data_IF_656443600545
#
_entry.id   IF_656443600545
#
_cell.length_a   1.000
_cell.length_b   1.000
_cell.length_c   1.000
_cell.angle_alpha   90.00
_cell.angle_beta   90.00
_cell.angle_gamma   90.00
#
_symmetry.space_group_name_H-M   'P 1'
#
loop_
_entity.id
_entity.type
_entity.pdbx_description
1 polymer ?
#
# COMPACT_ATOMS: atom_id res chain seq x y z
N UNK A 1 -32.07 37.46 -53.43
CA UNK A 1 -31.76 36.25 -53.94
C UNK A 1 -30.67 35.50 -53.28
N UNK A 2 -30.85 34.13 -52.91
CA UNK A 2 -30.25 33.12 -53.29
C UNK A 2 -28.73 33.58 -52.72
N UNK A 3 -27.84 32.84 -51.79
CA UNK A 3 -27.44 31.51 -50.96
C UNK A 3 -26.55 31.21 -52.22
N UNK A 4 -25.06 30.33 -51.64
CA UNK A 4 -23.84 29.54 -52.14
C UNK A 4 -23.21 30.05 -53.39
N UNK A 5 -21.73 30.36 -52.80
CA UNK A 5 -20.83 29.24 -52.82
C UNK A 5 -20.26 28.96 -54.39
N UNK A 6 -18.99 28.62 -54.32
CA UNK A 6 -17.83 28.31 -53.83
C UNK A 6 -16.37 28.40 -54.77
N UNK A 7 -15.53 27.98 -54.16
CA UNK A 7 -14.26 27.74 -54.97
C UNK A 7 -13.51 29.59 -55.34
N UNK A 8 -12.04 29.55 -55.38
CA UNK A 8 -10.55 28.09 -55.15
C UNK A 8 -9.38 29.14 -54.95
N UNK A 9 -8.28 28.43 -54.10
CA UNK A 9 -7.91 27.33 -53.73
C UNK A 9 -6.73 27.50 -53.03
N UNK A 10 -6.47 27.53 -51.76
CA UNK A 10 -5.02 27.36 -50.91
C UNK A 10 -5.64 26.66 -49.61
N UNK A 11 -4.69 25.95 -48.84
CA UNK A 11 -3.83 24.69 -49.15
C UNK A 11 -3.26 24.07 -48.07
N UNK A 12 -3.54 22.89 -48.47
CA UNK A 12 -2.76 21.73 -47.74
C UNK A 12 -3.37 21.81 -45.91
N UNK A 13 -4.54 20.79 -45.67
CA UNK A 13 -4.26 19.29 -44.52
C UNK A 13 -4.89 20.13 -43.36
N UNK A 14 -6.07 20.06 -43.02
CA UNK A 14 -6.98 20.01 -41.84
C UNK A 14 -7.12 17.88 -41.38
N UNK A 15 -7.24 17.50 -40.49
CA UNK A 15 -7.35 16.37 -39.43
C UNK A 15 -6.25 15.40 -39.87
N UNK A 16 -6.04 15.39 -39.00
CA UNK A 16 -4.12 14.20 -38.34
C UNK A 16 -5.14 14.60 -37.09
N UNK A 17 -6.45 13.66 -36.41
CA UNK A 17 -6.71 13.12 -35.32
C UNK A 17 -6.05 11.98 -35.30
N UNK A 18 -4.89 11.98 -35.08
CA UNK A 18 -4.23 11.10 -34.47
C UNK A 18 -4.91 10.50 -33.03
N UNK A 19 -6.12 9.74 -32.86
CA UNK A 19 -5.96 8.85 -32.02
C UNK A 19 -4.88 8.45 -32.15
N UNK A 20 -3.92 8.91 -31.05
CA UNK A 20 -3.24 7.88 -30.25
C UNK A 20 -4.63 6.73 -29.68
N UNK A 21 -5.14 5.36 -30.29
CA UNK A 21 -5.02 4.36 -30.05
C UNK A 21 -3.86 3.80 -29.33
N UNK A 22 -3.42 4.73 -27.32
CA UNK A 22 -2.59 3.59 -27.14
C UNK A 22 -3.51 2.40 -27.13
N UNK A 23 -3.10 1.39 -27.77
CA UNK A 23 -3.34 0.18 -27.75
C UNK A 23 -2.90 -0.40 -25.95
N UNK A 24 -4.46 -0.19 -25.74
CA UNK A 24 -4.72 -0.47 -24.13
C UNK A 24 -3.81 -2.40 -24.49
N UNK A 25 -2.35 -2.10 -24.03
CA UNK A 25 -1.21 -3.48 -23.93
C UNK A 25 -1.98 -4.04 -23.07
N UNK A 26 -2.78 -5.06 -23.79
CA UNK A 26 -3.39 -6.08 -22.75
C UNK A 26 -2.45 -6.57 -22.09
N UNK A 27 -2.11 -6.26 -21.08
CA UNK A 27 -1.61 -7.28 -19.54
C UNK A 27 -1.53 -8.57 -19.90
N UNK A 28 -0.02 -9.42 -20.47
CA UNK A 28 0.62 -10.86 -20.73
C UNK A 28 0.77 -10.77 -19.53
N UNK A 29 -0.29 -11.73 -18.63
CA UNK A 29 0.68 -12.23 -17.76
C UNK A 29 1.10 -13.56 -17.97
N UNK A 30 1.26 -14.27 -17.17
CA UNK A 30 2.25 -15.36 -17.63
C UNK A 30 1.34 -16.82 -18.03
N UNK A 31 2.05 -17.46 -19.23
CA UNK A 31 1.23 -18.51 -20.11
C UNK A 31 1.73 -19.48 -20.14
N UNK A 32 3.11 -19.94 -19.19
CA UNK A 32 4.05 -20.79 -18.54
C UNK A 32 4.50 -20.82 -17.28
N UNK A 33 4.76 -22.14 -16.62
CA UNK A 33 5.15 -22.25 -15.28
C UNK A 33 6.26 -21.64 -14.73
N UNK A 34 5.91 -21.00 -13.77
CA UNK A 34 7.10 -20.69 -13.09
C UNK A 34 7.92 -21.96 -12.67
N UNK A 35 9.41 -22.42 -12.45
CA UNK A 35 10.09 -23.03 -11.58
C UNK A 35 10.03 -22.25 -10.27
N UNK A 36 9.94 -23.26 -9.08
CA UNK A 36 10.07 -22.69 -7.33
C UNK A 36 11.08 -23.17 -7.20
N UNK A 37 11.77 -24.18 -7.86
CA UNK A 37 13.12 -24.68 -7.43
C UNK A 37 14.50 -24.63 -8.02
N UNK A 38 14.40 -23.43 -8.66
CA UNK A 38 15.34 -22.91 -9.24
C UNK A 38 16.75 -22.72 -7.95
N UNK A 39 18.09 -22.60 -8.75
CA UNK A 39 18.84 -22.54 -7.42
C UNK A 39 18.98 -21.92 -6.89
N UNK A 40 18.41 -20.57 -6.89
CA UNK A 40 19.00 -19.12 -5.76
C UNK A 40 17.76 -19.36 -4.64
N UNK A 41 18.42 -20.17 -3.41
CA UNK A 41 17.40 -20.73 -2.59
C UNK A 41 16.73 -19.33 -1.99
N UNK A 42 15.89 -18.50 -2.36
CA UNK A 42 15.12 -17.53 -2.28
C UNK A 42 14.27 -17.58 -0.94
N UNK A 43 14.34 -17.29 0.52
CA UNK A 43 13.75 -17.83 1.19
C UNK A 43 12.36 -17.25 1.73
N UNK A 44 11.39 -18.60 1.46
CA UNK A 44 10.02 -18.62 1.84
C UNK A 44 8.96 -17.99 2.62
N UNK A 45 8.59 -17.17 2.84
CA UNK A 45 7.62 -16.51 3.65
C UNK A 45 6.20 -16.97 3.51
N UNK A 46 5.73 -16.44 4.86
CA UNK A 46 4.09 -16.33 5.22
C UNK A 46 3.89 -15.53 5.10
N UNK A 47 2.53 -14.73 5.70
CA UNK A 47 2.29 -13.18 6.19
C UNK A 47 0.75 -13.65 6.47
N UNK A 48 0.37 -12.98 7.80
CA UNK A 48 -1.28 -13.16 8.03
C UNK A 48 -1.79 -11.75 8.31
N UNK A 49 -3.29 -11.55 8.60
CA UNK A 49 -3.47 -9.68 8.46
C UNK A 49 -2.73 -9.63 7.50
N UNK A 50 -3.02 -7.84 7.39
CA UNK A 50 -2.34 -7.04 6.57
C UNK A 50 -1.13 -6.63 6.58
N UNK A 51 -0.03 -7.72 7.03
CA UNK A 51 1.38 -7.80 6.55
C UNK A 51 1.89 -8.81 5.27
N UNK A 52 0.66 -9.53 4.24
CA UNK A 52 1.33 -9.75 3.29
C UNK A 52 2.46 -8.60 2.17
N UNK A 53 1.87 -7.57 2.22
CA UNK A 53 2.72 -6.94 1.37
C UNK A 53 4.49 -6.81 1.93
N UNK A 54 4.75 -6.97 3.23
CA UNK A 54 5.46 -6.74 3.93
C UNK A 54 6.48 -7.96 3.09
N UNK A 55 6.51 -8.96 3.00
CA UNK A 55 7.45 -10.04 2.38
C UNK A 55 7.74 -9.77 1.55
N UNK A 56 6.63 -9.74 0.11
CA UNK A 56 7.24 -9.47 -0.86
C UNK A 56 7.85 -8.04 -1.07
N UNK A 57 7.70 -6.56 -0.14
CA UNK A 57 8.40 -5.52 -0.01
C UNK A 57 9.70 -6.11 0.24
N UNK A 58 10.08 -7.04 1.13
CA UNK A 58 11.46 -7.31 1.65
C UNK A 58 12.01 -8.45 0.95
N UNK A 59 11.30 -9.13 -0.12
CA UNK A 59 11.89 -10.05 -0.96
C UNK A 59 11.86 -11.09 -1.00
N UNK A 60 11.05 -11.80 -0.25
CA UNK A 60 11.02 -13.35 0.22
C UNK A 60 9.71 -13.53 -0.89
N UNK A 61 9.71 -14.93 -0.89
CA UNK A 61 8.87 -15.50 -1.92
C UNK A 61 7.83 -15.90 -1.15
N UNK A 62 6.43 -15.30 -1.70
CA UNK A 62 5.35 -15.59 -0.69
C UNK A 62 4.57 -17.07 -1.48
N UNK A 63 4.58 -17.74 -0.44
CA UNK A 63 3.78 -19.20 -0.65
C UNK A 63 2.50 -19.25 0.07
N UNK A 64 1.84 -18.15 0.64
CA UNK A 64 0.58 -18.00 0.76
C UNK A 64 -0.04 -16.54 0.78
N UNK A 65 -0.56 -16.03 0.60
CA UNK A 65 -1.03 -14.48 0.17
C UNK A 65 -2.79 -14.03 0.70
N UNK A 66 -2.51 -14.58 2.15
CA UNK A 66 -3.55 -13.81 2.79
C UNK A 66 -4.20 -12.72 2.46
N UNK A 67 -4.89 -12.12 1.95
CA UNK A 67 -5.68 -10.80 2.10
C UNK A 67 -4.88 -10.05 1.01
N UNK A 68 -4.50 -10.42 -0.18
CA UNK A 68 -3.76 -10.02 -1.26
C UNK A 68 -5.01 -9.15 -2.24
N UNK A 69 -6.00 -9.16 -1.67
CA UNK A 69 -7.44 -9.70 -2.08
C UNK A 69 -8.47 -8.85 -1.50
N UNK A 70 -8.30 -7.65 -1.14
CA UNK A 70 -8.93 -6.32 -0.70
C UNK A 70 -11.04 -6.48 -1.44
N UNK A 71 -11.00 -7.62 -2.57
CA UNK A 71 -11.89 -7.79 -3.22
C UNK A 71 -12.20 -9.30 -3.59
N UNK A 72 -12.04 -10.34 -2.75
CA UNK A 72 -12.13 -11.28 -2.87
C UNK A 72 -10.81 -12.28 -4.15
N UNK A 73 -10.91 -13.69 -3.61
CA UNK A 73 -9.99 -14.08 -4.99
C UNK A 73 -10.49 -13.92 -6.05
N UNK A 74 -9.38 -14.10 -7.06
CA UNK A 74 -10.36 -13.67 -8.33
C UNK A 74 -11.05 -14.91 -8.65
N UNK A 75 -11.87 -15.08 -9.08
CA UNK A 75 -12.70 -16.21 -9.77
C UNK A 75 -12.27 -16.77 -11.19
N UNK A 76 -11.97 -15.51 -12.18
CA UNK A 76 -11.70 -15.65 -13.64
C UNK A 76 -10.75 -15.28 -13.94
N UNK A 77 -9.78 -15.53 -15.27
CA UNK A 77 -8.41 -14.59 -15.81
C UNK A 77 -8.68 -12.98 -15.80
N UNK A 78 -10.00 -12.74 -16.03
CA UNK A 78 -10.24 -11.24 -15.99
C UNK A 78 -10.49 -10.49 -14.48
N UNK A 79 -10.61 -11.29 -13.85
CA UNK A 79 -10.57 -10.98 -12.79
C UNK A 79 -8.72 -11.03 -11.85
N UNK A 80 -8.32 -11.30 -12.20
CA UNK A 80 -6.69 -12.16 -11.52
C UNK A 80 -5.67 -10.82 -12.68
N UNK A 81 -6.26 -9.90 -13.58
CA UNK A 81 -5.56 -9.25 -14.50
C UNK A 81 -5.78 -8.11 -14.05
N UNK A 82 -7.10 -7.87 -13.39
CA UNK A 82 -7.35 -6.56 -12.79
C UNK A 82 -7.12 -6.59 -10.99
N UNK A 83 -6.44 -8.01 -10.39
CA UNK A 83 -5.76 -8.03 -9.19
C UNK A 83 -3.93 -6.89 -9.31
N UNK A 84 -4.38 -6.33 -8.23
CA UNK A 84 -3.05 -5.13 -8.11
C UNK A 84 -1.96 -6.16 -7.96
N UNK A 85 -2.30 -7.25 -6.80
CA UNK A 85 -1.00 -7.79 -6.40
C UNK A 85 -0.04 -8.49 -7.24
N UNK A 86 -0.98 -9.18 -8.51
CA UNK A 86 -0.53 -10.24 -9.05
C UNK A 86 -0.13 -9.61 -10.24
N UNK A 87 -0.32 -8.15 -10.87
CA UNK A 87 0.08 -7.48 -11.38
C UNK A 87 1.42 -6.68 -11.00
N UNK A 88 1.33 -6.32 -9.62
CA UNK A 88 2.69 -5.87 -9.15
C UNK A 88 4.10 -7.46 -9.32
N UNK A 89 4.18 -8.26 -8.51
CA UNK A 89 4.49 -9.46 -8.19
C UNK A 89 4.84 -10.50 -8.97
N UNK A 90 3.37 -10.65 -9.89
CA UNK A 90 3.04 -11.93 -10.39
C UNK A 90 4.06 -11.55 -11.95
N UNK A 91 4.33 -11.05 -12.24
CA UNK A 91 4.58 -10.11 -13.68
C UNK A 91 5.67 -9.31 -14.03
N UNK A 92 6.26 -9.14 -15.34
CA UNK A 92 7.35 -8.27 -15.35
C UNK A 92 7.11 -6.73 -15.39
N UNK A 93 6.04 -6.74 -14.20
CA UNK A 93 5.96 -5.61 -14.19
C UNK A 93 6.80 -4.77 -12.78
N UNK A 94 7.17 -6.30 -12.15
CA UNK A 94 8.38 -6.56 -11.22
C UNK A 94 9.44 -6.16 -11.59
N UNK A 95 10.81 -5.96 -11.08
CA UNK A 95 11.96 -5.88 -11.40
C UNK A 95 12.39 -7.63 -10.81
N UNK A 96 12.18 -8.19 -10.05
CA UNK A 96 11.98 -9.63 -9.81
C UNK A 96 10.49 -10.03 -9.22
N UNK A 97 10.48 -10.99 -10.36
CA UNK A 97 8.82 -11.10 -10.12
C UNK A 97 9.46 -12.54 -8.97
N UNK A 98 8.03 -12.78 -8.27
CA UNK A 98 7.79 -13.52 -7.15
C UNK A 98 6.83 -14.80 -8.22
N UNK A 99 7.43 -15.85 -8.06
CA UNK A 99 7.09 -16.97 -9.25
C UNK A 99 5.66 -17.99 -8.39
N UNK A 100 5.34 -17.66 -7.02
CA UNK A 100 4.22 -18.58 -6.68
C UNK A 100 2.76 -17.13 -6.99
N UNK A 101 3.07 -15.97 -7.20
CA UNK A 101 2.19 -15.22 -7.50
C UNK A 101 2.40 -15.49 -9.24
N UNK A 102 3.15 -15.70 -10.18
CA UNK A 102 2.94 -16.27 -11.22
C UNK A 102 2.46 -16.99 -11.72
N UNK A 103 2.62 -18.38 -10.80
CA UNK A 103 1.97 -19.64 -11.29
C UNK A 103 0.48 -19.73 -10.70
N UNK A 104 0.09 -18.44 -10.01
CA UNK A 104 -1.18 -18.15 -9.41
C UNK A 104 -1.98 -17.58 -10.49
N UNK A 105 -1.23 -16.53 -10.94
CA UNK A 105 -2.04 -16.13 -12.59
C UNK A 105 -1.97 -17.39 -13.41
N UNK A 106 -0.94 -17.72 -13.75
CA UNK A 106 -0.76 -19.04 -14.64
C UNK A 106 -1.83 -20.08 -14.59
N UNK A 107 -2.37 -20.41 -12.99
CA UNK A 107 -3.13 -21.28 -13.20
C UNK A 107 -4.90 -20.61 -13.43
N UNK A 108 -5.30 -19.30 -13.43
CA UNK A 108 -6.02 -19.10 -13.86
C UNK A 108 -5.99 -18.81 -15.43
N UNK A 109 -4.80 -18.31 -16.39
CA UNK A 109 -4.68 -18.91 -18.13
C UNK A 109 -4.88 -20.07 -17.77
N UNK A 110 -4.40 -21.33 -17.38
CA UNK A 110 -4.59 -22.72 -17.75
C UNK A 110 -6.06 -23.04 -17.61
N UNK A 111 -6.23 -22.64 -16.51
CA UNK A 111 -7.86 -23.16 -16.84
C UNK A 111 -8.65 -22.55 -17.63
N UNK A 112 -8.43 -21.54 -18.10
CA UNK A 112 -8.95 -20.48 -19.34
C UNK A 112 -8.74 -21.27 -20.70
N UNK A 113 -7.50 -21.86 -20.44
CA UNK A 113 -7.08 -22.43 -22.07
C UNK A 113 -6.93 -23.79 -22.22
N UNK A 114 -7.55 -24.69 -20.97
CA UNK A 114 -7.65 -26.22 -20.95
C UNK A 114 -6.23 -26.72 -20.55
N UNK A 115 -5.32 -26.03 -20.30
CA UNK A 115 -3.87 -26.39 -20.27
C UNK A 115 -4.17 -27.24 -18.24
N UNK A 116 -2.85 -28.03 -18.23
CA UNK A 116 -2.71 -28.24 -16.64
C UNK A 116 -2.37 -27.60 -16.36
N UNK A 117 -2.92 -27.01 -14.79
CA UNK A 117 -2.46 -26.34 -13.34
C UNK A 117 -1.09 -27.16 -12.62
N UNK A 118 -0.79 -25.82 -12.35
CA UNK A 118 0.70 -25.93 -11.23
C UNK A 118 0.36 -26.14 -9.59
N UNK A 119 0.30 -27.18 -9.01
CA UNK A 119 0.92 -27.09 -7.57
C UNK A 119 1.37 -25.78 -6.63
N UNK A 120 1.99 -25.38 -7.84
CA UNK A 120 3.37 -24.52 -7.04
C UNK A 120 3.58 -22.82 -7.33
N UNK A 121 2.03 -23.20 -7.16
CA UNK A 121 1.26 -21.84 -6.67
C UNK A 121 1.15 -21.06 -5.06
N UNK A 122 1.01 -19.42 -5.59
CA UNK A 122 0.53 -19.45 -3.99
C UNK A 122 -0.67 -19.65 -3.63
N UNK A 123 -1.01 -19.95 -2.52
CA UNK A 123 -2.39 -20.49 -1.26
C UNK A 123 -2.57 -19.35 -1.23
N UNK A 124 -3.63 -19.19 -1.53
CA UNK A 124 -4.83 -17.82 -1.13
C UNK A 124 -6.06 -19.14 -0.69
N UNK A 125 -6.53 -19.18 0.69
CA UNK A 125 -7.67 -19.60 0.66
C UNK A 125 -8.03 -18.88 2.51
N UNK A 126 -9.11 -18.95 2.83
CA UNK A 126 -9.84 -18.60 4.03
C UNK A 126 -8.83 -19.16 5.17
N UNK A 127 -8.11 -20.17 5.41
CA UNK A 127 -7.60 -20.99 6.05
C UNK A 127 -5.85 -20.98 6.53
N UNK A 128 -5.48 -19.85 5.19
CA UNK A 128 -4.08 -19.32 5.70
C UNK A 128 -4.42 -18.30 6.96
N UNK A 129 -5.12 -17.95 7.64
CA UNK A 129 -5.41 -17.13 8.30
C UNK A 129 -4.32 -17.12 9.31
N UNK A 130 -4.66 -15.90 10.42
CA UNK A 130 -3.93 -16.22 11.68
C UNK A 130 -4.20 -17.03 12.54
N UNK A 131 -3.32 -17.86 13.91
CA UNK A 131 -3.27 -18.41 14.53
C UNK A 131 -4.57 -18.88 15.27
N UNK A 132 -5.01 -17.68 15.61
CA UNK A 132 -6.41 -17.38 16.64
C UNK A 132 -8.17 -17.61 15.52
N UNK A 133 -7.54 -17.35 14.49
CA UNK A 133 -8.48 -17.51 13.29
C UNK A 133 -8.89 -18.24 12.67
N UNK A 134 -9.03 -19.57 12.51
CA UNK A 134 -9.54 -20.75 11.76
C UNK A 134 -8.57 -21.63 11.00
N UNK A 135 -7.32 -21.59 11.65
CA UNK A 135 -5.95 -22.67 11.22
C UNK A 135 -6.05 -24.19 12.39
N UNK A 136 -6.71 -24.96 11.96
CA UNK A 136 -6.65 -26.46 12.51
C UNK A 136 -6.22 -27.26 11.75
N UNK A 137 -5.81 -26.85 10.69
CA UNK A 137 -5.08 -27.55 9.63
C UNK A 137 -4.09 -26.52 9.10
N UNK A 138 -3.21 -26.43 9.80
CA UNK A 138 -1.92 -25.77 9.41
C UNK A 138 -1.63 -25.57 7.50
N UNK A 139 -2.57 -24.62 7.46
CA UNK A 139 -2.31 -24.02 6.15
C UNK A 139 -1.06 -23.56 5.50
N UNK A 140 -0.85 -22.51 6.09
CA UNK A 140 0.38 -22.00 6.30
C UNK A 140 1.90 -22.04 6.46
N UNK A 141 1.75 -23.20 7.46
CA UNK A 141 2.97 -24.11 7.50
C UNK A 141 3.21 -25.29 6.51
N UNK A 142 2.46 -25.60 6.10
CA UNK A 142 2.16 -26.93 4.95
C UNK A 142 2.79 -26.58 3.70
N UNK A 143 2.92 -25.39 3.71
CA UNK A 143 4.34 -24.79 2.45
C UNK A 143 5.77 -24.87 2.94
N UNK A 144 5.82 -24.78 4.10
CA UNK A 144 7.12 -25.01 5.46
C UNK A 144 7.54 -24.02 4.95
N UNK A 145 7.16 -23.05 5.14
CA UNK A 145 7.68 -21.16 4.82
C UNK A 145 9.15 -21.05 5.90
N UNK A 146 10.14 -20.21 5.39
CA UNK A 146 11.34 -19.88 6.43
C UNK A 146 10.92 -19.47 7.53
N UNK A 147 10.06 -18.19 7.24
CA UNK A 147 9.38 -17.33 7.82
C UNK A 147 8.18 -16.81 7.80
N UNK A 148 7.20 -16.80 9.03
CA UNK A 148 6.03 -16.53 9.33
C UNK A 148 5.77 -15.40 10.09
N UNK A 149 5.21 -14.23 9.11
CA UNK A 149 4.88 -13.11 10.26
C UNK A 149 3.17 -12.84 10.51
N UNK A 150 3.02 -12.11 11.49
CA UNK A 150 1.82 -12.12 12.28
C UNK A 150 1.66 -13.26 13.02
N UNK A 151 1.81 -13.79 13.26
CA UNK A 151 1.98 -15.01 14.48
C UNK A 151 1.24 -14.65 15.68
N UNK A 152 1.29 -12.87 16.20
CA UNK A 152 0.89 -12.40 17.61
C UNK A 152 -0.72 -12.93 17.88
N UNK A 153 -1.27 -13.56 18.45
CA UNK A 153 -1.96 -14.40 19.03
C UNK A 153 -3.73 -13.13 19.19
N UNK A 154 -3.07 -12.06 20.03
CA UNK A 154 -3.87 -10.70 20.14
C UNK A 154 -3.08 -9.28 19.99
N UNK A 155 -2.84 -8.87 18.67
CA UNK A 155 -2.29 -8.11 18.60
C UNK A 155 -1.25 -8.16 19.38
N UNK A 156 -0.40 -8.67 20.20
CA UNK A 156 0.63 -7.85 21.19
C UNK A 156 1.86 -8.42 20.50
N UNK A 157 2.75 -7.13 20.42
CA UNK A 157 3.87 -7.64 19.82
C UNK A 157 4.82 -8.26 20.53
N UNK A 158 4.88 -8.75 21.43
CA UNK A 158 5.59 -9.78 22.41
C UNK A 158 5.36 -11.12 22.34
N UNK A 159 4.34 -11.25 21.67
CA UNK A 159 3.54 -12.60 21.30
C UNK A 159 4.28 -13.63 19.76
N UNK A 160 5.31 -14.49 20.46
CA UNK A 160 5.54 -15.10 19.07
C UNK A 160 5.46 -16.63 19.08
N UNK A 161 4.12 -16.58 19.93
CA UNK A 161 3.91 -18.49 20.22
C UNK A 161 2.92 -18.79 19.95
N UNK A 162 1.84 -18.22 18.86
CA UNK A 162 0.55 -18.45 18.04
C UNK A 162 0.91 -20.00 17.60
N UNK A 163 1.64 -20.43 16.74
CA UNK A 163 2.01 -21.81 16.28
C UNK A 163 2.35 -22.92 17.05
N UNK A 164 3.13 -22.48 18.35
CA UNK A 164 3.62 -23.59 19.19
C UNK A 164 2.80 -24.81 19.03
N UNK A 165 1.60 -25.00 19.31
CA UNK A 165 0.75 -25.95 19.15
C UNK A 165 0.82 -26.56 17.78
N UNK A 166 0.60 -26.15 16.92
CA UNK A 166 0.59 -26.77 15.07
C UNK A 166 2.43 -26.94 15.26
N UNK A 167 3.40 -26.48 15.69
CA UNK A 167 4.56 -27.13 15.37
C UNK A 167 5.08 -27.97 16.42
N UNK A 168 4.50 -28.24 17.29
CA UNK A 168 4.52 -29.50 17.87
C UNK A 168 4.18 -30.61 17.69
N UNK A 169 2.68 -29.73 16.51
CA UNK A 169 2.18 -31.69 16.26
C UNK A 169 2.69 -31.86 14.42
N UNK A 170 3.69 -30.40 13.81
CA UNK A 170 4.17 -31.09 13.17
C UNK A 170 5.41 -31.96 13.41
N UNK A 171 6.12 -31.91 14.48
CA UNK A 171 7.55 -32.25 14.88
C UNK A 171 7.21 -33.34 15.62
N UNK A 172 5.68 -33.73 15.82
CA UNK A 172 6.11 -35.22 16.71
C UNK A 172 6.51 -36.17 16.38
N UNK A 173 7.39 -36.58 16.95
CA UNK A 173 8.47 -37.57 17.55
C UNK A 173 10.11 -37.30 16.51
N UNK A 174 9.92 -36.00 16.20
CA UNK A 174 11.01 -35.84 15.88
C UNK A 174 12.24 -34.78 17.05
N UNK A 175 13.71 -34.70 16.60
CA UNK A 175 14.66 -34.31 17.44
C UNK A 175 14.94 -32.87 16.75
N UNK A 176 15.17 -31.80 17.82
CA UNK A 176 15.58 -30.67 17.30
C UNK A 176 16.20 -30.57 16.41
N UNK A 177 17.56 -31.62 16.49
CA UNK A 177 18.30 -31.76 15.33
C UNK A 177 18.34 -33.14 13.94
N UNK A 178 16.77 -33.10 14.19
CA UNK A 178 16.51 -34.32 12.75
C UNK A 178 16.27 -33.41 11.32
N UNK A 179 16.42 -33.80 10.56
CA UNK A 179 16.67 -33.43 8.96
C UNK A 179 14.97 -33.14 8.63
N UNK A 180 14.29 -33.73 9.11
CA UNK A 180 12.95 -33.36 8.94
C UNK A 180 12.26 -32.33 9.94
N UNK A 181 13.04 -32.26 10.72
CA UNK A 181 11.97 -31.00 11.93
C UNK A 181 12.11 -29.36 11.28
N UNK A 182 10.93 -29.14 11.67
CA UNK A 182 10.51 -27.68 11.01
C UNK A 182 10.62 -26.56 11.82
N UNK A 183 11.07 -25.72 11.65
CA UNK A 183 11.00 -24.52 13.13
C UNK A 183 11.80 -23.30 11.77
N UNK A 184 10.20 -22.43 11.51
CA UNK A 184 10.31 -21.23 11.06
C UNK A 184 10.90 -20.40 11.73
N UNK A 185 11.20 -19.02 11.31
CA UNK A 185 11.34 -18.17 12.28
C UNK A 185 9.82 -17.30 11.99
N UNK A 186 9.67 -17.47 13.63
CA UNK A 186 7.92 -16.52 13.83
C UNK A 186 8.49 -14.45 14.10
N UNK A 187 7.78 -14.11 13.39
CA UNK A 187 7.65 -12.54 13.73
C UNK A 187 6.13 -12.59 13.93
N UNK A 188 6.10 -11.44 14.93
CA UNK A 188 5.03 -10.85 15.24
C UNK A 188 5.00 -9.54 14.97
N UNK A 189 3.46 -9.27 14.15
CA UNK A 189 2.86 -8.04 13.41
C UNK A 189 2.19 -7.30 14.29
N UNK A 190 2.97 -5.90 14.83
CA UNK A 190 2.09 -4.92 15.61
C UNK A 190 1.76 -3.62 14.47
N UNK A 191 1.30 -3.58 13.96
CA UNK A 191 0.26 -2.40 12.88
C UNK A 191 0.18 -1.59 14.05
N UNK A 192 -0.41 -1.03 15.25
CA UNK A 192 -0.87 -0.51 16.14
C UNK A 192 -0.44 0.82 15.65
N UNK A 193 0.59 1.61 15.54
CA UNK A 193 1.49 2.67 15.09
C UNK A 193 2.14 2.21 13.86
N UNK A 194 2.33 3.34 13.00
CA UNK A 194 3.60 3.53 12.14
C UNK A 194 4.95 3.51 12.83
N UNK A 195 4.89 4.28 13.73
CA UNK A 195 6.42 4.13 14.39
C UNK A 195 6.25 2.32 15.11
N UNK A 196 5.37 1.70 15.77
CA UNK A 196 5.17 0.10 15.60
C UNK A 196 5.32 -0.37 14.36
N UNK A 197 5.04 0.12 13.29
CA UNK A 197 5.11 -0.16 11.69
C UNK A 197 6.46 -0.44 11.47
N UNK A 198 7.55 0.35 11.76
CA UNK A 198 8.65 0.63 11.11
C UNK A 198 9.53 -0.55 11.68
N UNK A 199 9.33 -0.34 13.52
CA UNK A 199 10.16 -2.05 14.29
C UNK A 199 9.75 -3.36 13.93
N UNK A 200 8.25 -3.49 12.91
CA UNK A 200 7.53 -4.68 12.26
C UNK A 200 8.71 -4.82 11.34
N UNK A 201 8.57 -4.02 10.47
CA UNK A 201 9.75 -4.00 9.21
C UNK A 201 11.11 -4.08 9.11
N UNK A 202 11.47 -3.83 9.94
CA UNK A 202 13.01 -4.25 11.10
C UNK A 202 13.26 -5.60 11.43
N UNK A 203 12.26 -6.03 12.11
CA UNK A 203 12.24 -7.45 12.64
C UNK A 203 11.96 -8.26 11.40
N UNK A 204 11.05 -8.23 10.72
CA UNK A 204 10.53 -8.97 9.57
C UNK A 204 11.98 -8.86 8.47
N UNK A 205 12.55 -7.85 7.67
CA UNK A 205 14.02 -7.72 7.49
C UNK A 205 15.25 -8.57 8.02
N UNK A 206 15.07 -8.45 9.87
CA UNK A 206 16.10 -8.97 10.13
C UNK A 206 15.77 -10.87 10.15
N UNK A 207 14.65 -11.30 10.06
CA UNK A 207 14.06 -12.63 10.18
C UNK A 207 14.74 -13.10 8.44
N UNK A 208 13.92 -12.82 7.55
CA UNK A 208 14.44 -12.62 6.04
C UNK A 208 15.67 -12.47 5.77
N UNK A 209 17.05 -11.95 6.24
CA UNK A 209 18.14 -11.84 5.83
C UNK A 209 18.75 -12.93 6.55
N UNK A 210 18.52 -12.76 7.96
CA UNK A 210 19.05 -14.48 8.62
C UNK A 210 18.77 -15.74 8.31
N UNK A 211 17.78 -15.63 7.35
CA UNK A 211 17.49 -16.93 6.97
C UNK A 211 17.89 -17.50 5.67
N UNK A 212 18.31 -16.70 4.69
CA UNK A 212 18.64 -17.00 3.38
C UNK A 212 18.48 -15.99 2.07
N UNK A 213 18.38 -16.42 0.92
CA UNK A 213 18.65 -15.43 -0.12
C UNK A 213 17.07 -14.85 -0.27
N UNK A 214 17.53 -13.10 -0.83
CA UNK A 214 16.20 -12.46 -1.40
C UNK A 214 16.40 -11.83 -2.52
N UNK A 215 15.16 -11.32 -3.04
CA UNK A 215 15.13 -10.85 -4.90
C UNK A 215 15.35 -9.66 -4.51
N UNK A 216 16.03 -8.60 -3.88
CA UNK A 216 15.87 -7.24 -4.23
C UNK A 216 16.79 -6.28 -3.57
N UNK A 217 18.18 -7.06 -2.91
CA UNK A 217 18.69 -6.81 -2.26
C UNK A 217 18.58 -6.72 -0.53
N UNK A 218 19.69 -6.26 0.23
CA UNK A 218 19.43 -6.37 1.52
C UNK A 218 18.47 -5.88 1.86
N UNK A 219 17.43 -6.74 2.44
CA UNK A 219 16.09 -6.50 3.38
C UNK A 219 16.42 -5.31 4.48
N UNK A 220 16.99 -5.21 5.20
CA UNK A 220 17.51 -4.56 6.17
C UNK A 220 18.04 -2.56 5.77
N UNK A 221 18.44 -2.88 4.62
CA UNK A 221 18.09 -1.33 3.61
C UNK A 221 17.20 -0.79 3.46
N UNK A 222 16.33 -2.24 2.84
CA UNK A 222 14.52 -1.76 2.69
C UNK A 222 13.93 -1.01 3.47
N UNK A 223 14.75 -1.43 4.82
CA UNK A 223 13.59 -1.47 6.03
C UNK A 223 14.58 0.20 6.41
N UNK A 224 15.26 0.14 6.39
CA UNK A 224 16.10 1.78 6.57
C UNK A 224 15.17 2.50 5.55
N UNK A 225 15.57 2.30 4.23
CA UNK A 225 14.53 3.32 3.33
C UNK A 225 13.10 3.70 3.98
N UNK A 226 12.84 2.37 4.46
CA UNK A 226 11.09 2.96 4.84
C UNK A 226 10.90 3.57 6.21
N UNK A 227 11.90 3.64 6.97
CA UNK A 227 12.10 4.47 8.47
C UNK A 227 12.00 5.63 7.88
N UNK A 228 13.20 6.10 6.77
CA UNK A 228 13.61 7.24 6.22
C UNK A 228 12.59 8.14 5.45
N UNK A 229 11.53 6.84 4.65
CA UNK A 229 10.77 7.42 4.26
C UNK A 229 9.58 8.04 4.97
N UNK A 230 8.95 7.11 6.11
CA UNK A 230 8.30 7.62 6.93
C UNK A 230 8.63 8.71 7.94
N UNK A 231 9.64 8.38 8.35
CA UNK A 231 10.18 9.90 9.11
C UNK A 231 11.07 11.12 8.70
N UNK A 232 11.38 10.56 7.61
CA UNK A 232 12.09 12.09 6.48
C UNK A 232 10.87 13.00 6.18
N UNK A 233 9.82 12.29 5.52
CA UNK A 233 8.92 13.28 5.25
C UNK A 233 8.15 13.74 6.65
N UNK A 234 7.98 13.54 7.89
CA UNK A 234 7.50 13.85 8.97
C UNK A 234 8.23 15.06 9.44
N UNK A 235 9.82 14.63 9.43
CA UNK A 235 10.81 15.73 9.90
C UNK A 235 10.98 16.81 8.79
N UNK A 236 10.91 16.72 7.54
CA UNK A 236 10.96 17.59 6.70
C UNK A 236 10.19 18.63 6.57
N UNK A 237 8.50 17.99 6.58
CA UNK A 237 7.67 19.21 6.85
C UNK A 237 7.63 20.06 8.26
N UNK A 238 7.99 19.37 9.43
CA UNK A 238 8.04 20.27 10.80
C UNK A 238 9.26 21.17 10.70
N UNK A 239 10.67 20.75 9.91
CA UNK A 239 11.57 21.31 9.59
C UNK A 239 11.30 22.36 8.84
N UNK A 240 10.61 22.47 7.60
CA UNK A 240 10.77 23.64 6.31
C UNK A 240 9.22 24.28 6.65
N UNK A 241 8.13 23.65 6.85
CA UNK A 241 7.14 24.08 6.40
C UNK A 241 6.10 24.44 7.78
N UNK A 242 5.00 25.41 7.51
CA UNK A 242 4.27 25.80 8.85
C UNK A 242 2.94 24.86 8.77
N UNK A 243 3.12 24.67 9.97
CA UNK A 243 1.83 23.09 10.03
C UNK A 243 0.62 23.44 9.95
N UNK A 244 -0.24 22.94 9.20
CA UNK A 244 -1.58 23.65 8.63
C UNK A 244 -2.51 22.80 9.44
N UNK A 245 -3.44 23.52 9.57
CA UNK A 245 -4.93 22.47 10.33
C UNK A 245 -5.28 21.48 9.66
N UNK A 246 -6.06 20.63 10.28
CA UNK A 246 -7.27 19.62 9.48
C UNK A 246 -8.17 19.23 10.29
N UNK A 247 -9.28 19.31 9.56
CA UNK A 247 -10.51 18.87 10.29
C UNK A 247 -10.84 17.43 9.71
N UNK A 248 -10.49 16.38 10.76
CA UNK A 248 -10.95 15.17 10.12
C UNK A 248 -12.08 14.68 11.13
N UNK A 249 -13.05 14.30 9.96
CA UNK A 249 -14.62 14.15 10.40
C UNK A 249 -15.50 12.71 9.74
N UNK A 250 -16.06 12.66 10.32
CA UNK A 250 -17.00 11.32 9.38
C UNK A 250 -18.49 11.51 10.31
N UNK A 251 -19.34 11.24 9.04
CA UNK A 251 -21.06 11.40 9.34
C UNK A 251 -21.24 13.01 9.26
N UNK A 252 -22.59 13.23 9.20
CA UNK A 252 -23.08 14.49 9.42
C UNK A 252 -24.55 14.56 9.96
N UNK A 253 -24.93 15.40 10.65
CA UNK A 253 -26.43 15.79 11.28
C UNK A 253 -27.13 16.56 10.91
N UNK A 254 -27.75 16.74 10.16
CA UNK A 254 -28.64 17.87 9.20
C UNK A 254 -29.67 18.23 10.35
N UNK A 255 -29.96 17.90 11.66
CA UNK A 255 -30.60 18.95 12.61
C UNK A 255 -29.75 19.40 13.45
N UNK A 256 -28.52 18.96 13.82
CA UNK A 256 -27.88 19.42 14.55
C UNK A 256 -26.80 20.34 13.81
N UNK A 257 -26.59 20.64 12.64
CA UNK A 257 -25.16 21.33 11.88
C UNK A 257 -23.77 20.99 12.39
N UNK A 258 -23.89 19.35 12.84
CA UNK A 258 -22.39 19.06 13.17
C UNK A 258 -21.55 17.70 12.48
N UNK A 259 -20.89 17.19 12.43
CA UNK A 259 -20.13 16.59 12.22
C UNK A 259 -19.47 15.70 13.19
N UNK A 260 -19.09 13.97 12.96
CA UNK A 260 -18.46 13.73 14.18
C UNK A 260 -17.04 14.07 13.82
N UNK A 261 -16.38 14.09 15.04
CA UNK A 261 -15.04 13.93 15.22
C UNK A 261 -14.28 12.78 14.87
N UNK A 262 -13.32 12.60 14.41
CA UNK A 262 -12.22 11.87 14.12
C UNK A 262 -11.29 11.90 14.60
N UNK A 263 -10.72 11.44 15.88
CA UNK A 263 -9.64 11.75 16.35
C UNK A 263 -8.90 10.56 17.75
N UNK A 264 -8.23 10.88 18.09
CA UNK A 264 -7.26 9.44 18.51
C UNK A 264 -8.27 9.37 19.81
N UNK A 265 -8.46 7.64 19.70
CA UNK A 265 -9.34 7.23 20.83
C UNK A 265 -8.50 7.06 22.31
N UNK A 266 -9.40 7.49 23.61
CA UNK A 266 -8.67 7.12 24.85
C UNK A 266 -7.80 5.99 24.96
N UNK A 267 -7.92 4.55 24.36
CA UNK A 267 -7.24 3.38 24.19
C UNK A 267 -6.56 3.24 23.08
N UNK A 268 -5.10 2.93 23.23
CA UNK A 268 -4.62 2.53 21.73
C UNK A 268 -4.53 0.88 21.73
N UNK A 269 -5.82 0.21 21.54
CA UNK A 269 -6.04 -1.45 21.87
C UNK A 269 -6.51 -1.56 20.49
N UNK A 270 -7.01 -0.48 19.78
CA UNK A 270 -7.51 -0.10 18.07
C UNK A 270 -6.83 0.38 17.69
N UNK A 271 -6.21 -0.39 16.53
CA UNK A 271 -5.07 0.62 15.68
C UNK A 271 -5.44 2.44 15.87
N UNK A 272 -4.97 3.24 15.99
CA UNK A 272 -5.16 4.90 16.01
C UNK A 272 -5.55 5.16 14.33
N UNK A 273 -7.19 5.91 14.22
CA UNK A 273 -7.29 6.29 13.34
C UNK A 273 -5.96 6.05 12.33
N UNK A 274 -6.06 5.97 10.75
CA UNK A 274 -5.08 6.24 10.10
C UNK A 274 -4.95 7.46 9.16
N UNK A 275 -6.23 8.35 9.65
CA UNK A 275 -6.34 9.66 8.67
C UNK A 275 -5.84 10.81 9.86
N UNK A 276 -6.12 10.19 11.56
CA UNK A 276 -5.78 11.03 12.19
C UNK A 276 -3.89 10.40 12.70
N UNK A 277 -3.70 9.71 12.37
CA UNK A 277 -1.69 9.23 12.59
C UNK A 277 -1.12 9.59 11.21
N UNK A 278 -1.42 9.33 10.18
CA UNK A 278 -0.67 9.87 9.11
C UNK A 278 -0.54 11.69 8.88
N UNK A 279 -1.63 12.14 9.41
CA UNK A 279 -1.20 13.86 9.97
C UNK A 279 -0.86 14.30 11.70
N UNK A 280 -0.94 13.59 12.24
CA UNK A 280 -0.71 13.93 13.75
C UNK A 280 0.44 14.73 14.15
N UNK A 281 1.93 13.55 13.41
CA UNK A 281 3.28 14.81 13.28
C UNK A 281 3.32 15.74 12.31
N UNK A 282 2.40 16.02 11.36
CA UNK A 282 2.74 16.50 10.54
C UNK A 282 1.82 18.17 10.39
N UNK A 283 0.21 17.89 11.11
CA UNK A 283 -0.27 19.10 11.04
C UNK A 283 -0.88 19.46 12.62
N UNK A 284 -2.15 20.59 12.70
CA UNK A 284 -2.86 20.45 13.77
C UNK A 284 -4.47 19.83 13.93
N UNK A 285 -4.60 18.71 14.16
CA UNK A 285 -5.81 18.37 14.12
C UNK A 285 -6.63 18.87 15.07
N UNK A 286 -8.18 19.80 14.49
CA UNK A 286 -8.98 20.51 15.15
C UNK A 286 -10.01 19.54 15.44
N UNK A 287 -10.18 18.60 15.14
CA UNK A 287 -11.14 17.26 15.77
C UNK A 287 -10.63 16.60 16.83
N UNK A 288 -9.18 16.47 16.91
CA UNK A 288 -8.80 15.80 17.84
C UNK A 288 -9.22 15.05 18.75
N UNK A 289 -10.52 15.23 19.18
CA UNK A 289 -11.09 14.61 20.30
C UNK A 289 -12.32 13.13 19.68
N UNK A 290 -11.79 12.15 19.73
CA UNK A 290 -12.86 10.93 18.68
C UNK A 290 -13.97 11.03 19.41
N UNK A 291 -14.88 11.57 18.43
CA UNK A 291 -16.26 10.96 18.65
C UNK A 291 -16.93 12.08 19.17
N UNK A 292 -16.43 13.22 19.30
CA UNK A 292 -17.23 14.74 19.89
C UNK A 292 -17.63 15.15 18.64
N UNK A 293 -18.67 16.20 18.56
CA UNK A 293 -19.86 16.66 18.07
C UNK A 293 -19.14 18.34 16.99
N UNK A 294 -18.61 18.28 16.25
CA UNK A 294 -17.99 19.58 15.72
C UNK A 294 -18.98 20.44 14.74
N UNK A 295 -18.83 21.44 15.40
CA UNK A 295 -20.01 22.23 14.14
C UNK A 295 -19.13 22.76 12.77
N UNK A 296 -20.28 22.74 11.46
CA UNK A 296 -19.82 23.13 10.26
C UNK A 296 -18.71 24.32 10.45
N UNK A 297 -18.60 25.17 11.12
CA UNK A 297 -18.34 26.12 11.20
C UNK A 297 -16.61 26.12 11.83
N UNK A 298 -16.76 24.94 12.78
CA UNK A 298 -14.91 24.39 12.89
C UNK A 298 -14.62 23.83 11.91
N UNK A 299 -15.47 23.12 11.62
CA UNK A 299 -14.57 22.54 10.19
C UNK A 299 -14.16 23.39 8.66
N UNK A 300 -15.14 24.13 8.53
CA UNK A 300 -14.61 25.01 7.36
C UNK A 300 -14.10 25.93 7.52
N UNK A 301 -13.30 26.21 9.45
CA UNK A 301 -11.93 27.04 9.53
C UNK A 301 -10.79 26.32 9.01
N UNK A 302 -10.56 25.14 9.31
CA UNK A 302 -9.53 24.49 9.07
C UNK A 302 -8.99 25.16 7.71
N UNK A 303 -7.55 24.32 7.63
CA UNK A 303 -6.93 24.79 6.28
C UNK A 303 -6.70 23.72 5.15
N UNK A 304 -7.58 22.51 5.61
CA UNK A 304 -8.10 21.02 5.03
C UNK A 304 -8.87 20.66 5.95
N UNK A 305 -10.24 19.92 4.63
CA UNK A 305 -10.71 18.91 5.37
C UNK A 305 -10.43 17.67 4.98
N UNK A 306 -11.02 16.59 5.83
CA UNK A 306 -10.29 15.40 5.67
C UNK A 306 -11.50 14.45 5.72
N UNK A 307 -12.54 13.92 4.99
CA UNK A 307 -13.00 13.08 5.05
C UNK A 307 -12.75 11.56 5.55
N UNK A 308 -13.92 10.45 6.23
CA UNK A 308 -13.64 9.45 6.64
C UNK A 308 -13.77 8.54 5.60
N UNK A 309 -15.21 8.73 5.08
CA UNK A 309 -15.95 7.67 4.40
C UNK A 309 -16.81 8.54 3.21
N UNK A 310 -17.49 7.53 1.99
CA UNK A 310 -18.15 8.10 1.06
C UNK A 310 -19.46 8.80 1.89
N UNK A 311 -20.32 8.49 2.79
CA UNK A 311 -21.64 8.94 3.42
C UNK A 311 -21.00 9.98 3.94
N UNK A 312 -19.97 10.55 4.34
CA UNK A 312 -19.32 11.72 4.72
C UNK A 312 -19.05 13.04 3.45
N UNK A 313 -18.35 12.33 2.66
CA UNK A 313 -18.31 12.49 1.40
C UNK A 313 -19.56 13.28 0.43
N UNK A 314 -20.30 12.54 0.61
CA UNK A 314 -21.67 12.84 -0.34
C UNK A 314 -22.28 14.15 0.73
N UNK A 315 -21.94 14.29 1.96
CA UNK A 315 -22.80 15.04 3.30
C UNK A 315 -21.88 16.82 3.00
N UNK A 316 -20.07 16.56 2.76
CA UNK A 316 -19.77 17.24 2.28
C UNK A 316 -19.86 18.41 1.15
N UNK A 317 -20.20 17.30 0.15
CA UNK A 317 -20.32 17.81 -1.20
C UNK A 317 -21.66 18.60 -1.27
N UNK A 318 -22.67 18.26 -0.50
CA UNK A 318 -24.21 18.63 -0.69
C UNK A 318 -23.80 19.92 0.20
N UNK A 319 -22.88 20.01 1.38
CA UNK A 319 -22.76 21.70 1.85
C UNK A 319 -22.30 22.52 1.58
N UNK A 320 -21.11 22.19 0.65
CA UNK A 320 -20.23 23.08 -0.42
C UNK A 320 -21.21 23.27 -1.79
N UNK A 321 -22.11 22.47 -2.36
CA UNK A 321 -22.82 22.71 -3.35
C UNK A 321 -24.09 24.10 -2.89
N UNK A 322 -24.22 23.97 -1.28
CA UNK A 322 -25.50 24.77 -0.68
C UNK A 322 -24.52 26.08 -0.80
N UNK A 323 -23.42 26.09 -0.73
CA UNK A 323 -22.25 27.54 -0.21
C UNK A 323 -22.53 27.59 1.57
N UNK A 324 -22.72 26.32 2.26
CA UNK A 324 -22.42 26.09 3.41
C UNK A 324 -20.92 26.15 4.07
N UNK A 325 -20.21 24.94 3.42
CA UNK A 325 -18.89 25.09 2.88
C UNK A 325 -18.29 25.55 2.50
N UNK A 326 -17.07 26.59 2.50
CA UNK A 326 -16.71 27.56 1.45
C UNK A 326 -14.93 27.16 1.35
N UNK A 327 -14.85 26.21 2.24
CA UNK A 327 -13.34 25.59 2.08
C UNK A 327 -13.45 24.70 1.10
N UNK A 328 -12.62 24.86 0.19
CA UNK A 328 -11.62 24.26 -1.01
C UNK A 328 -10.82 23.26 -1.36
N UNK A 329 -10.36 23.24 -0.31
CA UNK A 329 -8.93 22.17 0.37
C UNK A 329 -9.77 21.49 1.02
N UNK A 330 -10.18 20.07 0.54
CA UNK A 330 -11.04 18.76 0.63
C UNK A 330 -10.23 17.92 0.06
N UNK A 331 -10.04 16.73 0.98
CA UNK A 331 -9.97 15.35 0.65
C UNK A 331 -11.31 14.55 1.04
N UNK A 332 -11.99 13.80 0.00
CA UNK A 332 -12.60 13.02 0.40
C UNK A 332 -12.08 11.49 0.25
N UNK A 333 -13.18 10.55 1.17
CA UNK A 333 -12.55 9.26 1.24
C UNK A 333 -11.86 8.61 -0.44
N UNK A 334 -12.89 8.68 -1.42
CA UNK A 334 -12.72 8.62 -2.73
C UNK A 334 -11.31 9.02 -3.69
N UNK A 335 -10.74 9.89 -2.96
CA UNK A 335 -9.51 10.56 -3.53
C UNK A 335 -8.18 9.40 -3.25
N UNK A 336 -8.59 8.90 -2.53
CA UNK A 336 -7.41 7.75 -1.85
C UNK A 336 -6.69 6.88 -2.85
N UNK A 337 -5.53 6.85 -3.29
CA UNK A 337 -4.84 5.66 -3.98
C UNK A 337 -5.41 4.50 -3.91
N UNK A 338 -5.86 3.40 -4.56
CA UNK A 338 -6.09 2.31 -4.30
C UNK A 338 -4.83 1.77 -3.93
N UNK A 339 -4.69 0.50 -3.24
CA UNK A 339 -3.61 -0.05 -2.26
C UNK A 339 -4.33 -1.48 -2.00
N UNK A 340 -3.73 -2.68 -1.78
CA UNK A 340 -3.79 -3.77 -1.64
C UNK A 340 -4.57 -4.34 -0.22
N UNK A 341 -4.07 -3.30 0.81
CA UNK A 341 -4.79 -3.59 1.94
C UNK A 341 -5.65 -2.08 1.95
N UNK A 342 -5.45 -0.90 1.42
CA UNK A 342 -5.51 0.50 1.70
C UNK A 342 -4.94 1.44 2.60
N UNK A 343 -4.49 1.93 2.58
CA UNK A 343 -3.69 3.59 2.98
C UNK A 343 -4.38 3.64 4.49
N UNK A 344 -5.03 3.79 4.99
CA UNK A 344 -6.08 3.74 5.60
C UNK A 344 -6.39 2.28 6.81
N UNK A 345 -6.02 0.94 6.49
CA UNK A 345 -5.91 -0.53 7.04
C UNK A 345 -4.85 -0.51 7.56
N UNK A 346 -4.72 -1.67 8.13
CA UNK A 346 -3.79 -1.76 9.26
C UNK A 346 -2.24 -2.32 8.54
N UNK A 347 -1.86 -1.97 7.29
CA UNK A 347 -0.63 -2.58 6.12
C UNK A 347 0.75 -1.68 6.43
N UNK A 348 1.74 -2.01 6.07
CA UNK A 348 2.99 -1.38 5.69
C UNK A 348 2.44 0.03 4.84
N UNK A 349 1.11 -0.36 3.70
CA UNK A 349 1.04 0.66 2.90
C UNK A 349 0.63 2.59 3.83
N UNK A 350 -0.11 1.90 5.01
CA UNK A 350 0.22 3.63 5.97
C UNK A 350 1.25 4.30 5.34
N UNK A 351 2.50 3.83 5.44
CA UNK A 351 3.62 4.96 4.51
C UNK A 351 3.13 5.69 3.84
N UNK A 352 2.55 5.13 2.58
CA UNK A 352 1.87 5.85 1.29
C UNK A 352 0.74 6.75 2.10
N UNK A 353 0.26 6.33 2.51
CA UNK A 353 -1.21 7.01 3.69
C UNK A 353 -0.41 8.40 4.10
N UNK A 354 1.04 8.66 4.60
CA UNK A 354 1.40 9.70 5.17
C UNK A 354 1.79 10.86 4.26
N UNK A 355 2.48 9.94 2.90
CA UNK A 355 2.88 10.61 2.24
C UNK A 355 2.38 11.23 1.20
N UNK A 356 0.87 10.83 0.89
CA UNK A 356 -0.50 11.03 0.14
C UNK A 356 -1.16 12.26 0.64
N UNK A 357 -0.95 12.16 1.89
CA UNK A 357 -1.75 13.36 2.61
C UNK A 357 -0.90 14.45 2.84
N UNK A 358 0.57 14.22 3.16
CA UNK A 358 1.45 15.15 3.24
C UNK A 358 1.85 15.75 1.72
N UNK A 359 1.68 14.70 0.73
CA UNK A 359 1.64 15.70 -0.99
C UNK A 359 0.44 16.39 -0.80
N UNK A 360 -0.74 16.00 -1.22
CA UNK A 360 -2.08 17.01 -1.42
C UNK A 360 -1.72 18.37 -0.34
N UNK A 361 -1.47 18.25 1.45
CA UNK A 361 -1.50 19.02 2.00
C UNK A 361 -0.45 20.02 1.84
N UNK A 362 0.91 19.68 1.53
CA UNK A 362 1.96 20.25 2.09
C UNK A 362 2.58 20.74 0.43
N UNK A 363 2.69 19.69 -0.86
CA UNK A 363 3.34 19.57 -1.99
C UNK A 363 3.31 20.59 -3.10
N UNK A 364 3.58 20.58 -4.33
CA UNK A 364 3.44 21.24 -5.40
C UNK A 364 3.53 20.40 -6.79
N UNK A 365 2.94 19.93 -7.00
CA UNK A 365 2.41 19.10 -8.17
C UNK A 365 2.93 19.50 -9.75
N UNK A 366 2.94 20.52 -9.79
CA UNK A 366 3.92 21.41 -11.09
C UNK A 366 5.21 21.73 -10.58
N UNK A 367 5.84 21.68 -9.37
CA UNK A 367 7.65 21.33 -9.49
C UNK A 367 7.66 19.93 -8.93
N UNK A 368 8.22 19.27 -10.22
CA UNK A 368 9.24 17.96 -10.06
C UNK A 368 9.95 17.78 -9.00
N UNK A 369 10.82 18.87 -8.33
CA UNK A 369 11.87 19.23 -7.46
C UNK A 369 11.56 19.89 -5.99
N UNK A 370 10.57 19.77 -5.94
CA UNK A 370 9.74 19.47 -4.22
C UNK A 370 9.65 18.38 -3.67
N UNK A 371 10.30 17.83 -2.65
CA UNK A 371 10.66 16.88 -2.06
C UNK A 371 8.76 16.19 -1.53
N UNK A 372 8.36 17.30 -1.34
CA UNK A 372 6.54 16.77 -1.29
C UNK A 372 5.86 16.73 -2.36
N UNK A 373 6.59 16.28 -3.88
CA UNK A 373 5.26 16.06 -4.93
C UNK A 373 4.59 15.11 -5.01
N UNK A 374 3.69 14.91 -5.10
CA UNK A 374 2.71 13.38 -4.86
C UNK A 374 3.03 12.29 -5.65
N UNK A 375 3.26 12.71 -7.11
CA UNK A 375 4.03 11.54 -8.13
C UNK A 375 5.29 11.28 -7.86
N UNK A 376 6.12 12.15 -7.19
CA UNK A 376 7.16 11.73 -7.06
C UNK A 376 7.27 11.04 -5.74
N UNK A 377 7.05 11.00 -4.42
CA UNK A 377 6.39 10.37 -3.20
C UNK A 377 5.97 9.25 -3.50
N UNK A 378 4.55 8.80 -4.09
CA UNK A 378 3.96 7.77 -4.54
C UNK A 378 4.68 6.94 -5.53
N UNK A 379 4.98 7.72 -6.74
CA UNK A 379 5.96 6.68 -7.52
C UNK A 379 7.86 5.65 -6.88
N UNK A 380 8.12 7.18 -5.61
CA UNK A 380 9.04 6.17 -5.02
C UNK A 380 8.74 5.37 -4.35
N UNK A 381 7.50 5.37 -3.50
CA UNK A 381 7.03 4.15 -2.92
C UNK A 381 6.74 2.87 -3.67
N UNK A 382 6.34 3.05 -4.92
CA UNK A 382 5.94 1.73 -6.17
C UNK A 382 7.66 1.19 -6.45
N UNK A 383 8.23 2.17 -6.61
CA UNK A 383 9.61 1.39 -6.85
C UNK A 383 10.79 0.88 -6.08
N UNK A 384 10.83 1.29 -4.92
CA UNK A 384 11.82 0.63 -4.03
C UNK A 384 11.29 0.14 -3.13
N UNK A 385 9.67 0.49 -2.67
CA UNK A 385 9.08 -1.07 -1.91
C UNK A 385 8.46 -2.01 -2.55
N UNK A 386 7.88 -1.73 -3.32
CA UNK A 386 7.12 -2.70 -4.30
C UNK A 386 7.84 -3.13 -6.19
N UNK A 387 9.25 -2.77 -5.62
CA UNK A 387 10.14 -2.98 -6.73
C UNK A 387 9.44 -3.02 -8.43
N UNK A 388 8.42 -2.27 -8.52
CA UNK A 388 7.84 -1.98 -10.19
C UNK A 388 8.52 -0.82 -10.74
N UNK A 389 8.75 -1.99 -11.79
CA UNK A 389 10.15 -1.06 -12.75
C UNK A 389 9.53 0.33 -13.05
N UNK A 390 11.11 1.18 -12.54
CA UNK A 390 10.26 2.70 -13.52
C UNK A 390 9.88 2.74 -14.67
N UNK A 391 10.16 2.68 -15.83
CA UNK A 391 9.81 2.67 -16.85
C UNK A 391 8.22 1.94 -17.20
N UNK A 392 7.81 0.69 -16.51
CA UNK A 392 6.28 -0.18 -16.45
C UNK A 392 5.79 0.83 -16.07
N UNK A 393 6.03 1.58 -15.02
CA UNK A 393 5.14 2.21 -14.12
C UNK A 393 4.47 3.72 -14.89
N UNK A 394 5.62 4.08 -15.65
CA UNK A 394 5.77 4.96 -16.58
C UNK A 394 4.69 5.04 -18.42
N UNK A 395 4.98 3.60 -18.68
CA UNK A 395 4.63 3.31 -20.03
C UNK A 395 3.45 3.11 -20.10
N UNK A 396 2.69 2.43 -19.00
CA UNK A 396 1.42 1.31 -19.01
C UNK A 396 0.25 2.34 -18.91
N UNK A 397 -1.06 2.06 -19.56
CA UNK A 397 -1.91 2.55 -18.76
C UNK A 397 -2.16 1.16 -18.09
N UNK A 398 -3.26 1.96 -16.98
CA UNK A 398 -3.44 0.68 -15.76
C UNK A 398 -3.26 0.97 -14.76
N UNK A 399 -3.90 -0.02 -13.48
CA UNK A 399 -4.47 0.51 -12.02
C UNK A 399 -3.51 1.52 -11.32
N UNK A 400 -2.34 0.69 -11.21
CA UNK A 400 -1.21 1.23 -10.64
C UNK A 400 -0.81 3.12 -11.57
N UNK A 401 -1.20 3.14 -12.68
CA UNK A 401 -0.62 4.65 -13.61
C UNK A 401 -2.08 5.52 -13.11
N UNK A 402 -3.38 4.41 -13.20
CA UNK A 402 -4.73 5.20 -13.29
C UNK A 402 -4.85 5.76 -11.90
N UNK A 403 -4.45 5.36 -10.72
CA UNK A 403 -4.36 5.87 -9.24
C UNK A 403 -3.46 6.84 -9.26
N UNK A 404 -1.95 6.88 -9.95
CA UNK A 404 -1.28 7.99 -9.41
C UNK A 404 -1.95 9.30 -10.08
N UNK A 405 -2.27 9.44 -11.88
CA UNK A 405 -2.74 10.10 -12.54
C UNK A 405 -3.89 10.48 -12.29
N UNK A 406 -4.96 9.96 -11.70
CA UNK A 406 -5.94 10.41 -11.12
C UNK A 406 -5.57 11.68 -9.88
N UNK A 407 -4.51 11.33 -9.29
CA UNK A 407 -4.63 12.12 -8.01
C UNK A 407 -3.30 13.13 -8.44
N UNK A 408 -2.76 12.78 -9.06
CA UNK A 408 -1.22 13.83 -9.12
C UNK A 408 -0.61 13.81 -10.48
N UNK A 409 -0.42 14.95 -11.02
CA UNK A 409 0.23 15.36 -12.12
C UNK A 409 1.57 14.58 -12.87
N UNK A 410 1.30 13.61 -13.75
CA UNK A 410 2.44 12.89 -13.80
C UNK A 410 3.80 13.78 -14.08
N UNK A 411 4.93 13.42 -13.67
CA UNK A 411 6.00 13.95 -13.78
C UNK A 411 6.86 12.39 -14.43
N UNK A 412 7.49 13.36 -15.64
CA UNK A 412 7.99 12.12 -16.63
C UNK A 412 9.84 11.89 -15.97
N UNK A 413 9.93 12.55 -15.30
CA UNK A 413 11.66 13.28 -14.65
C UNK A 413 11.26 13.01 -13.41
N UNK A 414 11.88 11.83 -12.23
CA UNK A 414 11.86 11.96 -10.89
C UNK A 414 13.47 12.13 -10.75
N UNK A 415 13.66 13.45 -10.06
CA UNK A 415 15.57 13.15 -9.49
C UNK A 415 15.52 12.51 -7.57
N UNK A 416 15.33 11.21 -8.06
CA UNK A 416 15.66 10.20 -7.21
C UNK A 416 16.09 10.17 -5.75
N UNK A 417 17.56 10.71 -6.32
CA UNK A 417 18.48 11.16 -5.56
C UNK A 417 18.49 12.63 -4.30
N UNK A 418 17.38 13.50 -5.43
CA UNK A 418 17.31 14.86 -4.39
C UNK A 418 16.19 14.86 -3.56
N UNK A 419 15.29 13.11 -4.04
CA UNK A 419 14.61 13.03 -2.70
C UNK A 419 14.54 12.35 -1.77
N UNK A 420 15.83 11.35 -2.78
CA UNK A 420 16.45 10.71 -1.26
C UNK A 420 17.05 11.54 0.06
N UNK A 421 17.57 12.69 -0.60
CA UNK A 421 18.90 13.56 0.17
C UNK A 421 17.80 14.23 0.89
N UNK A 422 16.75 14.81 0.62
CA UNK A 422 15.18 15.45 1.76
C UNK A 422 14.57 14.34 2.16
N UNK A 423 14.43 13.20 2.00
CA UNK A 423 14.00 12.52 3.50
C UNK A 423 15.55 11.92 4.22
N UNK A 424 16.30 11.95 4.13
CA UNK A 424 17.41 11.47 4.82
C UNK A 424 17.83 12.91 5.77
N UNK A 425 17.63 14.14 5.10
CA UNK A 425 17.63 15.42 6.11
C UNK A 425 15.98 15.71 6.69
N UNK A 426 15.41 15.12 6.30
CA UNK A 426 14.17 15.37 7.75
C UNK A 426 14.03 14.31 8.69
N UNK A 427 14.83 13.07 8.40
CA UNK A 427 15.25 11.74 9.35
C UNK A 427 16.12 12.26 10.06
N UNK A 428 17.14 12.77 9.90
CA UNK A 428 18.06 13.64 10.59
C UNK A 428 17.52 14.69 11.54
N UNK A 429 16.71 15.34 11.18
CA UNK A 429 16.00 16.28 12.21
C UNK A 429 14.56 15.60 12.75
N UNK A 430 13.86 14.79 12.29
CA UNK A 430 13.28 13.72 13.22
C UNK A 430 13.73 13.17 14.56
N UNK A 431 14.63 12.49 14.57
CA UNK A 431 15.75 11.68 15.51
C UNK A 431 16.18 12.72 16.19
N UNK A 432 16.98 14.00 15.98
CA UNK A 432 17.05 15.31 16.87
C UNK A 432 15.68 15.91 17.88
N UNK A 433 14.65 15.97 17.21
CA UNK A 433 13.72 16.59 17.64
C UNK A 433 12.56 16.00 17.43
N UNK A 434 12.21 15.08 17.72
CA UNK A 434 11.01 14.59 17.57
C UNK A 434 10.24 12.83 18.04
N UNK A 435 11.65 12.36 17.69
CA UNK A 435 11.48 11.07 18.75
C UNK A 435 11.40 10.58 20.33
N UNK A 436 11.43 11.98 20.82
CA UNK A 436 10.98 11.83 22.14
C UNK A 436 10.10 12.18 22.60
#
# INVERSE_FOLDING_TARGET
MKRLAAFALAGAMVIGTCTTAFAYDTYQGYTEVQDVNDPEDIVTATAHRAAAPLIDMLGANATSGFGMLNGSAPATLSDANDSLGIQIWGTAKNQVRDPYYANYYYNFYAAANNLSQTPNALINDDRSGSPINADPQTTSLSTRPDVVVGVSSNNNPEDMHGYDSQLSIINAGLDENDEDYYAPTLVAYDPRTLDTMITTVYNTAIAIYDAGEYRYGDPRVIADKYEQYVQGIQGYIVKYKSKKTVAIVSGYDSETHTFTAVGQGAAATTSSDRLVECTSKICNNITNSASESVSEATVNNANWIISENAATDASIQALVSAGTITNTNILYSTDRPDTLYGITMNSVENAMGLAFFAAKIYGNDSDATDPLNGWNLMRYFYCVFWHVNDNELISNTGLLYDALNNEFAIQTTINVTNLESKLAEGESYYDANLAN
#
